data_IF_458978715790
#
_entry.id   IF_458978715790
#
_cell.length_a   1.000
_cell.length_b   1.000
_cell.length_c   1.000
_cell.angle_alpha   90.00
_cell.angle_beta   90.00
_cell.angle_gamma   90.00
#
_symmetry.space_group_name_H-M   'P 1'
#
loop_
_entity.id
_entity.type
_entity.pdbx_description
1 polymer ?
#
# COMPACT_ATOMS: atom_id res chain seq x y z
N UNK A 1 9.00 -3.25 5.34
CA UNK A 1 8.31 -2.52 6.63
C UNK A 1 9.30 -2.59 7.67
N UNK A 2 8.50 -1.37 8.81
CA UNK A 2 9.44 -1.11 9.80
C UNK A 2 8.67 -2.46 11.29
N UNK A 3 9.59 -3.01 11.50
CA UNK A 3 8.92 -4.34 12.33
C UNK A 3 8.19 -3.76 13.43
N UNK A 4 8.94 -2.70 14.42
CA UNK A 4 8.86 -2.07 15.81
C UNK A 4 7.59 -1.12 15.41
N UNK A 5 7.13 -0.29 14.29
CA UNK A 5 6.16 0.02 14.10
C UNK A 5 4.87 -0.81 14.17
N UNK A 6 4.99 -1.96 13.18
CA UNK A 6 4.49 -2.94 13.11
C UNK A 6 3.96 -3.53 14.28
N UNK A 7 4.66 -4.10 15.08
CA UNK A 7 4.59 -4.81 16.40
C UNK A 7 3.54 -3.72 17.50
N UNK A 8 3.64 -2.41 17.35
CA UNK A 8 2.77 -1.20 17.95
C UNK A 8 1.95 -1.23 17.40
N UNK A 9 1.52 -1.12 16.16
CA UNK A 9 0.40 -1.10 15.76
C UNK A 9 -0.52 -2.69 15.63
N UNK A 10 0.18 -3.93 16.02
CA UNK A 10 -0.83 -4.93 15.96
C UNK A 10 -1.35 -5.36 17.59
N UNK A 11 -0.35 -4.69 18.35
CA UNK A 11 -1.22 -4.40 19.88
C UNK A 11 -1.78 -3.91 20.14
N UNK A 12 -2.19 -2.61 19.23
CA UNK A 12 -3.15 -1.68 19.18
C UNK A 12 -4.67 -2.49 18.53
N UNK A 13 -4.06 -3.15 17.41
CA UNK A 13 -5.51 -3.78 16.81
C UNK A 13 -5.83 -4.92 17.86
N UNK A 14 -4.49 -6.03 18.30
CA UNK A 14 -5.35 -7.00 19.34
C UNK A 14 -6.25 -6.40 20.74
N UNK A 15 -5.56 -5.25 20.84
CA UNK A 15 -6.40 -4.72 22.14
C UNK A 15 -7.43 -4.46 22.40
N UNK A 16 -7.79 -3.56 20.99
CA UNK A 16 -9.20 -3.71 20.62
C UNK A 16 -10.14 -4.46 20.10
N UNK A 17 -9.54 -5.47 19.77
CA UNK A 17 -10.50 -6.82 19.38
C UNK A 17 -10.54 -7.88 20.41
N UNK A 18 -9.70 -7.70 21.66
CA UNK A 18 -9.69 -9.39 22.52
C UNK A 18 -10.37 -8.08 24.18
N UNK A 19 -9.81 -7.00 24.03
CA UNK A 19 -10.64 -6.38 25.39
C UNK A 19 -10.09 -6.69 26.56
N UNK A 20 -10.77 -7.31 27.32
CA UNK A 20 -10.90 -7.76 28.61
C UNK A 20 -10.80 -9.47 28.31
N UNK A 21 -10.70 -9.88 26.91
CA UNK A 21 -10.29 -11.68 27.17
C UNK A 21 -11.20 -11.99 26.12
N UNK A 22 -10.85 -13.13 25.38
CA UNK A 22 -11.26 -14.52 24.38
C UNK A 22 -12.97 -14.86 25.12
N UNK A 23 -13.61 -14.59 25.56
CA UNK A 23 -14.74 -15.40 26.31
C UNK A 23 -14.92 -16.87 25.48
N UNK A 24 -14.76 -17.06 24.46
CA UNK A 24 -15.14 -18.21 23.35
C UNK A 24 -14.18 -19.39 23.46
N UNK A 25 -12.74 -18.59 23.41
CA UNK A 25 -11.99 -19.51 23.52
C UNK A 25 -11.35 -19.62 24.88
N UNK A 26 -11.19 -19.18 25.50
CA UNK A 26 -10.68 -19.63 27.42
C UNK A 26 -12.12 -19.91 28.11
N UNK A 27 -13.00 -20.03 27.44
CA UNK A 27 -14.28 -20.99 28.13
C UNK A 27 -13.87 -22.59 27.23
N UNK A 28 -13.34 -22.70 26.12
CA UNK A 28 -13.69 -24.07 25.04
C UNK A 28 -11.77 -24.49 25.91
N UNK A 29 -11.13 -24.01 25.41
CA UNK A 29 -9.45 -24.50 25.17
C UNK A 29 -8.37 -23.49 26.97
N UNK A 30 -8.12 -24.65 27.11
CA UNK A 30 -7.31 -24.57 28.05
C UNK A 30 -5.33 -25.13 27.57
N UNK A 31 -5.07 -25.56 27.46
CA UNK A 31 -3.74 -25.85 26.87
C UNK A 31 -3.49 -27.05 25.03
N UNK A 32 -5.02 -26.71 24.49
CA UNK A 32 -4.62 -27.97 23.91
C UNK A 32 -4.22 -27.69 22.54
N UNK A 33 -3.15 -28.32 21.51
CA UNK A 33 -2.53 -27.56 20.92
C UNK A 33 -3.44 -27.75 19.04
N UNK A 34 -3.56 -26.93 18.05
CA UNK A 34 -4.01 -26.63 16.87
C UNK A 34 -3.05 -26.63 16.20
N UNK A 35 -3.57 -26.95 14.67
CA UNK A 35 -3.02 -26.53 13.69
C UNK A 35 -4.44 -25.90 12.64
N UNK A 36 -3.77 -25.01 12.20
CA UNK A 36 -4.76 -24.21 11.12
C UNK A 36 -3.90 -23.89 9.72
N UNK A 37 -4.61 -23.43 8.71
CA UNK A 37 -3.71 -22.33 7.72
C UNK A 37 -5.08 -21.28 6.95
N UNK A 38 -3.90 -20.65 6.21
CA UNK A 38 -4.68 -19.59 6.27
C UNK A 38 -4.76 -20.20 4.22
N UNK A 39 -6.07 -19.93 3.63
CA UNK A 39 -6.10 -20.20 2.52
C UNK A 39 -6.82 -19.17 1.74
N UNK A 40 -6.36 -19.21 0.56
CA UNK A 40 -6.80 -18.24 -0.30
C UNK A 40 -7.72 -18.65 -1.13
N UNK A 41 -9.20 -17.91 -0.82
CA UNK A 41 -10.89 -18.09 -1.57
C UNK A 41 -10.55 -17.60 -2.66
N UNK A 42 -10.18 -16.44 -3.23
CA UNK A 42 -9.90 -15.61 -4.32
C UNK A 42 -8.69 -15.25 -5.19
N UNK A 43 -8.45 -15.42 -6.12
CA UNK A 43 -7.16 -15.10 -7.16
C UNK A 43 -6.46 -13.50 -6.89
N UNK A 44 -5.39 -13.54 -6.40
CA UNK A 44 -4.72 -12.27 -6.30
C UNK A 44 -3.13 -12.37 -5.86
N UNK A 45 -2.75 -11.20 -5.48
CA UNK A 45 -1.20 -11.36 -4.81
C UNK A 45 -1.37 -11.19 -3.10
N UNK A 46 -0.79 -12.21 -2.95
CA UNK A 46 -0.94 -12.04 -1.42
C UNK A 46 0.53 -11.14 -1.06
N UNK A 47 0.14 -10.54 0.22
CA UNK A 47 0.79 -9.58 1.01
C UNK A 47 0.46 -9.32 2.68
N UNK A 48 1.54 -9.81 3.16
CA UNK A 48 1.36 -10.01 5.09
C UNK A 48 2.02 -11.06 5.30
N UNK A 49 3.01 -11.61 4.93
CA UNK A 49 3.56 -12.38 5.48
C UNK A 49 4.28 -11.99 6.68
N UNK A 50 4.98 -10.62 6.97
CA UNK A 50 5.61 -10.09 8.30
C UNK A 50 4.12 -9.98 9.17
N UNK A 51 3.19 -10.26 9.09
CA UNK A 51 1.90 -9.78 9.79
C UNK A 51 1.79 -10.59 10.43
N UNK A 52 1.61 -11.75 9.81
CA UNK A 52 1.12 -13.17 9.90
C UNK A 52 2.14 -13.68 11.00
N UNK A 53 3.62 -13.27 11.10
CA UNK A 53 4.98 -13.69 11.71
C UNK A 53 4.84 -12.76 13.20
N UNK A 54 4.85 -11.50 13.10
CA UNK A 54 4.72 -10.40 13.90
C UNK A 54 3.52 -11.06 15.07
N UNK A 55 2.29 -11.12 14.47
CA UNK A 55 1.49 -11.17 15.11
C UNK A 55 0.91 -12.61 16.37
N UNK A 56 1.37 -13.60 15.69
CA UNK A 56 1.96 -15.10 16.21
C UNK A 56 3.00 -14.82 17.42
N UNK A 57 4.13 -13.98 17.45
CA UNK A 57 5.09 -13.75 18.06
C UNK A 57 4.93 -12.93 19.24
N UNK A 58 3.49 -11.88 19.40
CA UNK A 58 2.75 -11.85 20.58
C UNK A 58 2.00 -12.26 21.36
N UNK A 59 1.35 -13.49 20.63
CA UNK A 59 0.89 -14.54 21.55
C UNK A 59 2.12 -15.21 22.04
N UNK A 60 2.33 -16.53 21.70
CA UNK A 60 3.25 -17.08 21.80
C UNK A 60 4.69 -17.53 20.85
N UNK A 61 5.67 -16.81 21.38
CA UNK A 61 6.99 -16.91 20.32
C UNK A 61 7.17 -18.44 20.04
N UNK A 62 6.73 -19.70 20.38
CA UNK A 62 6.83 -21.08 20.59
C UNK A 62 5.36 -21.61 19.17
N UNK A 63 4.66 -20.53 18.63
CA UNK A 63 3.90 -20.85 17.70
C UNK A 63 4.46 -21.34 16.27
N UNK A 64 4.91 -21.97 15.97
CA UNK A 64 5.28 -22.23 14.38
C UNK A 64 4.37 -21.76 13.11
N UNK A 65 4.90 -20.78 12.07
CA UNK A 65 4.75 -20.28 11.23
C UNK A 65 5.66 -20.94 10.13
N UNK A 66 4.91 -22.01 8.91
CA UNK A 66 5.56 -22.69 7.97
C UNK A 66 4.95 -21.52 6.47
N UNK A 67 5.60 -20.72 6.09
CA UNK A 67 4.66 -20.31 4.72
C UNK A 67 5.30 -20.96 3.50
N UNK A 68 4.00 -21.08 2.64
CA UNK A 68 3.80 -21.29 1.28
C UNK A 68 4.14 -20.34 0.13
N UNK A 69 3.56 -19.81 0.81
CA UNK A 69 3.52 -18.16 -0.31
C UNK A 69 4.31 -16.99 0.18
N UNK A 70 4.96 -15.92 -0.45
CA UNK A 70 5.60 -14.94 0.38
C UNK A 70 5.09 -13.94 -0.68
N UNK A 71 5.66 -12.65 0.46
CA UNK A 71 4.86 -11.15 -0.54
C UNK A 71 5.37 -11.12 -1.73
N UNK A 72 4.10 -10.73 -2.55
CA UNK A 72 4.74 -10.56 -4.18
C UNK A 72 4.16 -11.85 -4.78
N UNK A 73 3.82 -13.19 -4.39
CA UNK A 73 3.41 -14.39 -5.01
C UNK A 73 2.18 -14.32 -5.28
N UNK A 74 1.80 -14.28 -6.45
CA UNK A 74 0.31 -15.13 -7.35
C UNK A 74 -0.13 -16.04 -6.35
N UNK A 75 -1.76 -15.99 -5.82
CA UNK A 75 -2.41 -16.77 -4.93
C UNK A 75 -4.04 -16.98 -6.02
N UNK A 76 -3.97 -18.44 -5.67
CA UNK A 76 -5.59 -18.77 -6.24
C UNK A 76 -6.48 -19.80 -5.87
N UNK A 77 -7.50 -19.11 -5.23
CA UNK A 77 -8.84 -20.20 -4.71
C UNK A 77 -8.08 -21.44 -4.85
N UNK A 78 -8.02 -22.01 -2.89
CA UNK A 78 -7.78 -23.51 -2.95
C UNK A 78 -6.53 -23.29 -2.43
N UNK A 79 -5.69 -22.25 -2.65
CA UNK A 79 -3.89 -22.32 -2.32
C UNK A 79 -3.54 -21.88 -1.28
N UNK A 80 -3.46 -23.33 -0.37
CA UNK A 80 -2.70 -22.60 1.19
C UNK A 80 -1.26 -21.97 1.04
N UNK A 81 -1.68 -20.50 1.95
CA UNK A 81 -0.89 -19.12 2.06
C UNK A 81 0.07 -19.71 3.16
N UNK A 82 -0.34 -20.47 4.47
CA UNK A 82 0.75 -20.62 5.47
C UNK A 82 -0.48 -21.56 6.19
N UNK A 83 0.52 -22.70 6.94
CA UNK A 83 0.82 -23.28 8.29
C UNK A 83 0.23 -22.74 9.94
N UNK A 84 -0.40 -22.95 10.69
CA UNK A 84 0.26 -22.48 11.99
C UNK A 84 0.18 -23.70 12.51
N UNK A 85 1.21 -23.46 13.98
CA UNK A 85 1.04 -25.04 14.93
C UNK A 85 0.74 -24.24 16.50
N UNK A 86 -0.15 -24.22 17.03
CA UNK A 86 0.08 -23.87 18.76
C UNK A 86 -0.92 -24.28 19.31
N UNK A 87 -1.42 -23.33 20.42
CA UNK A 87 -2.52 -23.08 21.04
C UNK A 87 -3.33 -23.11 20.12
N UNK A 88 -4.39 -23.88 20.57
CA UNK A 88 -6.01 -23.68 19.91
C UNK A 88 -6.58 -22.12 19.86
N UNK A 89 -6.14 -21.76 21.53
CA UNK A 89 -6.97 -20.51 21.94
C UNK A 89 -5.92 -19.45 21.24
N UNK A 90 -4.86 -19.29 21.41
CA UNK A 90 -4.21 -18.40 20.92
C UNK A 90 -4.62 -18.27 19.27
N UNK A 91 -4.18 -19.05 18.69
CA UNK A 91 -4.82 -19.10 16.85
C UNK A 91 -6.34 -18.77 16.38
N UNK A 92 -7.16 -19.01 17.39
CA UNK A 92 -8.53 -18.37 17.28
C UNK A 92 -8.72 -17.30 17.38
N UNK A 93 -8.24 -16.82 18.76
CA UNK A 93 -7.73 -15.14 18.96
C UNK A 93 -8.01 -14.48 18.13
N UNK A 94 -6.40 -14.62 17.89
CA UNK A 94 -5.48 -13.76 16.84
C UNK A 94 -6.14 -14.03 15.40
N UNK A 95 -7.20 -14.44 14.90
CA UNK A 95 -7.44 -14.95 13.86
C UNK A 95 -8.12 -13.53 12.81
N UNK A 96 -9.53 -12.50 13.44
CA UNK A 96 -9.70 -12.04 12.67
C UNK A 96 -9.24 -10.77 13.09
N UNK A 97 -8.21 -9.87 13.40
CA UNK A 97 -7.24 -9.12 12.99
C UNK A 97 -5.90 -9.69 12.27
N UNK A 98 -5.37 -10.85 12.21
CA UNK A 98 -5.03 -11.21 11.32
C UNK A 98 -5.26 -10.95 10.02
N UNK A 99 -6.46 -11.69 9.64
CA UNK A 99 -6.92 -11.53 8.19
C UNK A 99 -7.60 -10.60 7.75
N UNK A 100 -8.26 -9.89 8.86
CA UNK A 100 -8.26 -8.16 8.24
C UNK A 100 -7.55 -7.54 7.99
N UNK A 101 -6.13 -7.29 8.37
CA UNK A 101 -5.26 -6.98 7.92
C UNK A 101 -4.59 -7.52 6.47
N UNK A 102 -4.62 -9.10 6.54
CA UNK A 102 -3.68 -9.51 5.00
C UNK A 102 -4.80 -9.32 4.10
N UNK A 103 -6.17 -9.31 4.07
CA UNK A 103 -7.20 -9.21 3.12
C UNK A 103 -7.19 -7.97 2.41
N UNK A 104 -6.89 -7.00 3.39
CA UNK A 104 -7.04 -5.69 2.88
C UNK A 104 -5.74 -5.51 2.00
N UNK A 105 -4.11 -5.85 2.55
CA UNK A 105 -3.24 -5.61 2.25
C UNK A 105 -3.09 -6.35 1.00
N UNK A 106 -3.21 -7.86 0.95
CA UNK A 106 -3.12 -8.15 -0.29
C UNK A 106 -4.34 -7.99 -1.35
N UNK A 107 -5.23 -7.00 -1.31
CA UNK A 107 -6.26 -6.69 -1.91
C UNK A 107 -5.48 -5.49 -2.77
N UNK A 108 -4.98 -4.47 -2.25
CA UNK A 108 -3.84 -3.52 -2.53
C UNK A 108 -2.72 -3.69 -3.01
N UNK A 109 -1.90 -5.03 -3.19
CA UNK A 109 -1.30 -5.55 -3.71
C UNK A 109 -1.79 -6.24 -4.81
N UNK A 110 -3.00 -6.87 -5.24
CA UNK A 110 -3.60 -7.12 -5.92
C UNK A 110 -3.75 -6.02 -7.26
N UNK A 111 -4.51 -4.81 -6.75
CA UNK A 111 -5.05 -3.75 -7.32
C UNK A 111 -3.69 -3.24 -8.23
N UNK A 112 -2.58 -2.95 -6.89
CA UNK A 112 -1.77 -2.82 -7.77
C UNK A 112 -0.48 -3.20 -8.95
N UNK A 113 -1.30 -4.76 -8.44
CA UNK A 113 -0.29 -5.71 -10.20
C UNK A 113 -1.18 -4.94 -10.68
N UNK A 114 -2.57 -5.15 -11.08
CA UNK A 114 -3.48 -4.89 -12.14
C UNK A 114 -2.76 -3.91 -13.18
N UNK A 115 -2.70 -2.23 -12.44
CA UNK A 115 -2.49 -1.40 -12.61
C UNK A 115 -0.95 -1.26 -13.47
N UNK A 116 0.09 -1.97 -12.67
CA UNK A 116 1.77 -2.23 -13.07
C UNK A 116 1.67 -2.92 -14.18
N UNK A 117 1.09 -4.30 -15.03
CA UNK A 117 0.82 -4.96 -15.69
C UNK A 117 -0.17 -3.99 -17.14
N UNK A 118 -0.64 -2.97 -16.63
CA UNK A 118 -0.99 -2.52 -17.81
C UNK A 118 0.10 -1.53 -18.49
N UNK A 119 0.74 -1.42 -17.28
CA UNK A 119 2.25 -0.45 -17.87
C UNK A 119 2.94 -1.32 -18.48
N UNK A 120 3.59 -2.65 -18.28
CA UNK A 120 4.12 -3.39 -19.31
C UNK A 120 4.43 -2.98 -20.59
N UNK A 121 6.05 -2.96 -21.08
CA UNK A 121 6.50 -2.50 -22.18
C UNK A 121 6.47 -1.06 -22.12
N UNK A 122 6.20 0.05 -21.56
CA UNK A 122 6.49 1.60 -20.86
C UNK A 122 7.59 1.69 -20.05
N UNK A 123 8.00 2.89 -20.10
CA UNK A 123 8.51 3.60 -18.95
C UNK A 123 7.78 3.52 -17.55
N UNK A 124 7.11 3.56 -17.76
CA UNK A 124 5.72 4.44 -16.77
C UNK A 124 6.02 3.60 -15.44
N UNK A 125 5.65 4.02 -14.04
CA UNK A 125 5.66 3.76 -13.13
C UNK A 125 4.33 3.92 -12.63
N UNK A 126 3.64 3.11 -11.77
CA UNK A 126 2.39 3.46 -10.64
C UNK A 126 3.01 3.57 -9.64
N UNK A 127 2.63 4.70 -8.89
CA UNK A 127 3.17 4.93 -7.77
C UNK A 127 1.77 5.34 -6.44
N UNK A 128 1.48 5.09 -5.87
CA UNK A 128 0.31 5.27 -4.49
C UNK A 128 0.38 6.56 -4.08
N UNK A 129 -0.36 7.66 -3.30
CA UNK A 129 -0.56 8.40 -2.68
C UNK A 129 -0.37 8.70 -1.28
N UNK A 130 -0.79 9.93 -0.73
CA UNK A 130 -1.01 10.11 0.72
C UNK A 130 -3.01 9.73 1.16
N UNK A 131 -3.57 9.23 0.15
CA UNK A 131 -4.63 9.33 0.37
C UNK A 131 -4.60 7.75 0.79
N UNK A 132 -4.34 7.49 2.03
CA UNK A 132 -4.25 6.02 2.78
C UNK A 132 -5.18 6.40 3.99
N UNK A 133 -5.27 4.61 4.45
CA UNK A 133 -6.73 5.12 5.39
C UNK A 133 -5.66 5.54 6.71
N UNK A 134 -6.10 6.66 7.50
CA UNK A 134 -5.36 6.87 9.09
C UNK A 134 -5.07 5.86 9.47
N UNK A 135 -3.16 5.80 10.45
CA UNK A 135 -3.25 4.46 11.19
C UNK A 135 -2.49 3.31 10.13
N UNK A 136 -3.14 3.56 8.67
CA UNK A 136 -2.53 2.48 8.32
C UNK A 136 -1.38 2.40 6.83
N UNK A 137 -1.07 3.75 6.93
CA UNK A 137 -0.01 4.15 5.59
C UNK A 137 1.09 2.95 5.40
N UNK A 138 1.69 3.23 6.31
CA UNK A 138 2.59 1.87 6.74
C UNK A 138 2.25 0.82 6.32
N UNK A 139 1.78 -0.09 6.48
CA UNK A 139 1.07 -1.00 5.53
C UNK A 139 0.95 -1.24 3.88
N UNK A 140 -0.41 0.07 3.86
CA UNK A 140 -0.91 0.23 2.97
C UNK A 140 0.19 0.38 1.81
N UNK A 141 1.01 1.22 1.98
CA UNK A 141 2.49 1.48 1.01
C UNK A 141 3.40 0.49 0.67
N UNK A 142 3.35 -0.50 1.87
CA UNK A 142 3.96 -2.11 1.89
C UNK A 142 3.57 -2.75 0.59
N UNK A 143 1.81 -2.95 0.48
CA UNK A 143 1.44 -3.59 -0.36
C UNK A 143 1.49 -3.04 -1.42
N UNK A 144 1.38 -1.55 -1.78
CA UNK A 144 1.66 -0.95 -3.28
C UNK A 144 2.78 -1.63 -3.52
N UNK A 145 4.11 -1.73 -2.80
CA UNK A 145 5.31 -2.23 -3.14
C UNK A 145 5.45 -3.60 -3.46
N UNK A 146 4.42 -5.00 -3.09
CA UNK A 146 3.94 -6.17 -2.89
C UNK A 146 3.68 -6.39 -4.37
N UNK A 147 3.00 -5.51 -4.73
CA UNK A 147 2.36 -5.64 -5.93
C UNK A 147 3.02 -5.29 -7.40
N UNK A 148 4.04 -4.49 -6.97
CA UNK A 148 5.19 -3.96 -7.53
C UNK A 148 5.18 -2.79 -8.22
N UNK A 149 4.09 -1.87 -7.40
CA UNK A 149 4.43 -0.33 -7.93
C UNK A 149 5.29 0.12 -6.53
N UNK A 150 5.59 1.80 -6.83
CA UNK A 150 6.16 2.41 -6.50
C UNK A 150 5.50 3.15 -5.04
N UNK A 151 6.03 3.93 -4.23
CA UNK A 151 5.59 5.16 -3.24
C UNK A 151 5.91 6.26 -3.75
N UNK A 152 5.06 7.33 -3.66
CA UNK A 152 5.22 8.60 -3.65
C UNK A 152 5.71 9.26 -2.23
N UNK A 153 6.22 10.49 -1.34
CA UNK A 153 6.12 10.66 -0.30
C UNK A 153 5.80 9.77 0.47
N UNK A 154 5.91 9.16 2.07
CA UNK A 154 5.58 8.96 2.68
C UNK A 154 4.79 9.82 3.20
N UNK A 155 5.26 10.95 4.04
CA UNK A 155 4.47 11.88 4.98
C UNK A 155 4.90 13.69 4.52
N UNK A 156 4.48 14.34 5.50
CA UNK A 156 4.71 16.10 5.26
C UNK A 156 6.39 15.98 5.56
N UNK A 157 7.24 15.03 5.82
CA UNK A 157 8.67 15.15 6.48
C UNK A 157 9.46 14.56 5.09
N UNK A 158 9.23 14.01 4.67
CA UNK A 158 10.07 13.44 3.55
C UNK A 158 10.50 13.89 2.24
N UNK A 159 9.38 14.91 1.68
CA UNK A 159 9.39 15.63 0.58
C UNK A 159 8.37 16.80 0.59
N UNK A 160 8.68 17.33 -0.48
CA UNK A 160 7.92 18.73 -0.52
C UNK A 160 7.04 18.83 -1.73
N UNK A 161 5.31 19.15 -1.73
CA UNK A 161 4.76 19.11 -2.86
C UNK A 161 4.11 20.32 -2.61
N UNK A 162 4.31 21.26 -3.21
CA UNK A 162 3.46 22.24 -3.86
C UNK A 162 2.49 22.54 -4.84
N UNK A 163 1.66 22.68 -3.75
CA UNK A 163 -0.14 22.87 -4.25
C UNK A 163 -1.01 24.14 -4.42
N UNK A 164 -1.57 23.99 -5.98
CA UNK A 164 -2.29 24.88 -5.93
C UNK A 164 -2.66 26.11 -4.64
N UNK A 165 -3.26 25.39 -3.85
CA UNK A 165 -3.11 25.78 -2.23
C UNK A 165 -2.10 26.70 -1.78
N UNK A 166 -0.94 26.37 -2.24
CA UNK A 166 0.16 26.51 -1.64
C UNK A 166 0.40 28.06 -2.28
N UNK A 167 0.63 27.91 -3.74
CA UNK A 167 0.80 28.77 -4.82
C UNK A 167 0.14 30.12 -4.55
N UNK A 168 -1.48 30.01 -4.25
CA UNK A 168 -2.68 30.68 -3.95
C UNK A 168 -2.19 31.80 -2.61
N UNK A 169 -2.12 30.62 -1.31
CA UNK A 169 -1.62 31.55 -0.47
C UNK A 169 -0.48 32.58 -0.24
N UNK A 170 0.12 32.16 -1.82
CA UNK A 170 1.45 32.70 -1.18
C UNK A 170 1.20 33.71 -3.00
N UNK A 171 0.58 34.51 -2.99
CA UNK A 171 0.26 35.47 -3.80
C UNK A 171 0.08 35.70 -4.89
N UNK A 172 -0.18 33.65 -5.54
CA UNK A 172 -0.48 33.51 -6.78
C UNK A 172 0.57 33.20 -8.04
N UNK A 173 1.92 33.62 -6.80
CA UNK A 173 3.42 33.30 -7.90
C UNK A 173 4.17 31.68 -7.63
N UNK A 174 3.95 30.76 -8.56
CA UNK A 174 4.65 29.53 -8.17
C UNK A 174 6.02 29.75 -8.28
N UNK A 175 7.02 30.94 -8.43
CA UNK A 175 8.29 30.89 -8.37
C UNK A 175 8.75 31.36 -6.94
N UNK A 176 8.12 32.28 -6.48
CA UNK A 176 8.26 32.55 -5.07
C UNK A 176 7.73 31.51 -3.72
N UNK A 177 6.69 30.67 -4.37
CA UNK A 177 6.15 29.54 -3.49
C UNK A 177 7.81 28.74 -3.48
N UNK A 178 8.63 28.75 -4.79
CA UNK A 178 9.57 27.37 -4.93
C UNK A 178 10.85 28.15 -4.35
N UNK A 179 10.92 29.60 -4.32
CA UNK A 179 11.88 30.01 -3.63
C UNK A 179 12.27 30.27 -2.14
N UNK A 180 10.79 30.44 -1.92
CA UNK A 180 10.97 30.35 -0.25
C UNK A 180 10.77 28.98 0.31
N UNK A 181 10.76 27.72 -0.49
CA UNK A 181 10.66 26.33 -0.26
C UNK A 181 12.33 26.18 -0.12
N UNK A 182 12.65 26.78 -0.67
CA UNK A 182 14.30 25.89 -1.19
C UNK A 182 15.41 26.88 -0.41
N UNK A 183 14.75 28.21 -0.08
CA UNK A 183 15.74 28.90 0.87
C UNK A 183 15.55 28.49 2.18
N UNK A 184 14.81 27.67 2.50
CA UNK A 184 14.45 26.90 4.04
C UNK A 184 15.13 25.58 4.08
N UNK A 185 14.94 24.34 2.79
CA UNK A 185 15.30 23.41 3.07
C UNK A 185 16.95 22.99 2.62
N UNK A 186 17.33 21.87 3.08
CA UNK A 186 18.74 21.13 2.79
C UNK A 186 18.90 20.59 1.08
N UNK A 187 20.10 20.46 0.83
CA UNK A 187 19.61 19.83 -0.79
C UNK A 187 19.50 18.46 -1.35
N UNK A 188 18.83 17.53 0.12
CA UNK A 188 19.00 16.26 0.17
C UNK A 188 16.97 16.08 -0.08
N UNK A 189 16.61 17.13 -0.16
CA UNK A 189 15.09 17.51 -0.20
C UNK A 189 14.18 17.26 -1.51
N UNK A 190 13.90 16.76 -1.98
CA UNK A 190 12.74 17.15 -3.37
C UNK A 190 11.96 17.92 -3.15
N UNK A 191 12.05 18.60 -4.17
CA UNK A 191 10.72 19.76 -4.46
C UNK A 191 9.98 19.48 -5.72
N UNK A 192 8.58 18.88 -6.18
CA UNK A 192 7.72 19.20 -6.38
C UNK A 192 6.15 20.11 -6.51
N UNK A 193 6.02 19.89 -7.68
CA UNK A 193 5.21 21.03 -7.90
C UNK A 193 3.68 20.82 -8.41
N UNK A 194 2.77 20.73 -8.38
CA UNK A 194 1.42 20.39 -9.32
C UNK A 194 1.42 21.23 -9.95
N UNK A 195 0.68 21.18 -11.07
CA UNK A 195 0.51 22.27 -12.27
C UNK A 195 -0.70 21.63 -12.81
N UNK A 196 -1.43 22.56 -13.24
CA UNK A 196 -3.07 22.60 -14.18
C UNK A 196 -2.87 23.18 -15.60
N UNK A 197 -1.80 23.80 -15.92
CA UNK A 197 -1.73 24.24 -17.14
C UNK A 197 -0.05 24.41 -17.80
N UNK A 198 -0.23 24.32 -18.92
CA UNK A 198 0.63 24.58 -19.81
C UNK A 198 2.27 25.63 -19.63
N UNK A 199 1.55 26.78 -18.45
CA UNK A 199 1.91 27.82 -18.51
C UNK A 199 2.78 27.65 -17.75
N UNK A 200 1.75 26.52 -16.50
CA UNK A 200 2.92 26.60 -14.79
C UNK A 200 3.61 25.59 -15.50
N UNK A 201 3.11 24.45 -16.25
CA UNK A 201 4.15 23.58 -16.87
C UNK A 201 5.80 24.76 -17.15
N UNK A 202 5.53 25.25 -17.99
CA UNK A 202 6.59 26.53 -18.38
C UNK A 202 7.05 27.13 -16.95
N UNK A 203 7.05 27.59 -16.49
CA UNK A 203 7.54 28.56 -15.08
C UNK A 203 7.88 27.37 -14.18
N UNK A 204 7.04 26.10 -13.54
CA UNK A 204 8.04 24.76 -12.85
C UNK A 204 9.34 24.51 -13.65
N UNK A 205 9.62 24.59 -15.07
CA UNK A 205 10.66 24.09 -15.51
C UNK A 205 11.89 24.73 -14.90
N UNK A 206 11.26 26.66 -15.17
CA UNK A 206 12.45 27.77 -15.09
C UNK A 206 12.44 28.11 -13.72
N UNK A 207 11.79 27.07 -12.21
CA UNK A 207 12.03 27.19 -11.08
C UNK A 207 12.85 26.44 -10.53
N UNK A 208 13.22 25.20 -11.80
CA UNK A 208 14.30 24.19 -11.41
C UNK A 208 13.94 23.34 -10.41
N UNK A 209 12.88 23.03 -10.33
CA UNK A 209 11.95 21.99 -9.33
C UNK A 209 12.74 20.13 -9.74
N UNK A 210 12.56 19.39 -8.76
CA UNK A 210 13.21 17.93 -9.24
C UNK A 210 11.65 17.08 -9.94
N UNK A 211 10.89 17.40 -9.30
CA UNK A 211 9.43 16.72 -10.09
C UNK A 211 8.52 18.05 -10.76
N UNK A 212 7.82 17.38 -12.02
CA UNK A 212 6.59 18.59 -11.90
C UNK A 212 5.52 17.36 -11.99
N UNK A 213 4.30 17.47 -11.28
CA UNK A 213 3.11 16.79 -11.10
C UNK A 213 1.85 16.91 -12.20
N UNK A 214 1.40 16.89 -13.34
CA UNK A 214 0.51 17.00 -14.37
C UNK A 214 -0.97 16.87 -13.61
N UNK A 215 -1.19 17.91 -13.03
CA UNK A 215 -2.69 17.39 -12.22
C UNK A 215 -4.40 17.22 -13.19
N UNK A 216 -5.33 16.41 -12.91
CA UNK A 216 -6.46 16.49 -14.08
C UNK A 216 -6.12 16.76 -15.09
N UNK A 217 -5.00 16.44 -16.02
CA UNK A 217 -5.11 16.59 -17.39
C UNK A 217 -5.05 15.39 -18.48
N UNK A 218 -5.85 15.57 -19.73
CA UNK A 218 -6.42 14.81 -20.74
C UNK A 218 -4.93 14.02 -21.12
N UNK A 219 -4.65 12.46 -22.05
CA UNK A 219 -3.89 11.96 -22.25
C UNK A 219 -3.00 13.17 -23.26
N UNK A 220 -3.75 13.43 -23.81
CA UNK A 220 -3.60 14.78 -25.03
C UNK A 220 -2.54 16.24 -24.40
N UNK A 221 -3.06 16.10 -23.41
CA UNK A 221 -2.69 17.53 -22.52
C UNK A 221 -1.16 16.74 -22.17
N UNK A 222 -1.39 15.86 -21.20
CA UNK A 222 0.20 15.24 -20.78
C UNK A 222 1.04 14.83 -21.74
N UNK A 223 1.18 14.40 -22.80
CA UNK A 223 1.63 14.22 -24.02
C UNK A 223 2.49 15.66 -24.91
N UNK A 224 1.37 16.59 -24.94
CA UNK A 224 1.49 17.69 -25.37
C UNK A 224 2.64 18.71 -24.01
N UNK A 225 2.50 18.53 -23.26
CA UNK A 225 3.58 19.16 -21.61
C UNK A 225 4.01 18.88 -21.53
N UNK A 226 4.80 17.57 -21.42
CA UNK A 226 5.78 16.12 -21.35
C UNK A 226 6.73 16.47 -22.43
N UNK A 227 6.34 17.25 -23.85
CA UNK A 227 7.31 17.81 -25.04
C UNK A 227 8.31 19.00 -23.74
N UNK A 228 7.63 19.29 -22.71
CA UNK A 228 7.99 21.36 -22.66
C UNK A 228 9.11 20.78 -21.46
N UNK A 229 9.29 19.65 -20.72
CA UNK A 229 9.51 19.23 -19.69
C UNK A 229 11.09 18.69 -20.45
N UNK A 230 12.35 18.78 -19.46
CA UNK A 230 13.64 18.46 -19.81
C UNK A 230 14.13 16.92 -18.83
N UNK A 231 14.28 15.95 -19.53
CA UNK A 231 14.82 14.87 -19.19
C UNK A 231 15.24 14.82 -17.32
N UNK A 232 15.94 15.88 -17.30
CA UNK A 232 16.52 16.17 -15.89
C UNK A 232 15.79 16.38 -15.02
N UNK A 233 13.92 17.11 -14.83
CA UNK A 233 12.93 16.88 -14.50
C UNK A 233 11.59 15.60 -14.64
N UNK A 234 11.73 14.63 -13.54
CA UNK A 234 10.88 13.87 -12.85
C UNK A 234 9.31 14.45 -13.74
N UNK A 235 8.57 13.68 -14.49
CA UNK A 235 7.48 13.64 -14.31
C UNK A 235 6.30 12.65 -13.84
N UNK A 236 5.32 13.39 -13.13
CA UNK A 236 4.27 12.34 -12.65
C UNK A 236 2.86 12.74 -13.05
N UNK A 237 2.15 11.88 -13.09
CA UNK A 237 0.43 12.73 -13.74
C UNK A 237 -0.20 12.14 -12.50
N UNK A 238 -1.15 12.89 -12.35
CA UNK A 238 -1.85 12.45 -11.15
C UNK A 238 -3.75 12.83 -11.47
N UNK A 239 -4.68 12.70 -10.72
CA UNK A 239 -5.86 13.26 -10.94
C UNK A 239 -6.89 12.20 -11.07
N UNK A 240 -7.73 11.84 -10.49
CA UNK A 240 -8.62 10.61 -10.54
C UNK A 240 -8.67 9.51 -11.50
N UNK A 241 -7.44 9.26 -12.06
CA UNK A 241 -7.11 7.95 -12.68
C UNK A 241 -7.02 6.84 -12.03
N UNK A 242 -8.57 6.09 -12.89
CA UNK A 242 -8.54 4.90 -12.48
C UNK A 242 -7.99 3.18 -13.67
N UNK A 243 -8.53 2.16 -13.26
CA UNK A 243 -7.56 0.78 -13.76
C UNK A 243 -8.11 1.47 -15.68
N UNK A 244 -9.06 1.47 -15.37
CA UNK A 244 -10.06 1.92 -16.89
C UNK A 244 -9.31 2.88 -17.63
N UNK A 245 -8.82 3.79 -17.13
CA UNK A 245 -8.21 4.97 -18.28
C UNK A 245 -6.55 4.71 -18.28
N UNK A 246 -5.77 3.41 -17.52
CA UNK A 246 -4.79 3.75 -17.28
C UNK A 246 -3.67 3.60 -19.12
N UNK A 247 -4.59 2.69 -19.87
CA UNK A 247 -4.24 2.16 -21.18
C UNK A 247 -4.07 3.72 -22.01
N UNK A 248 -5.19 4.41 -21.39
CA UNK A 248 -4.53 5.74 -22.48
C UNK A 248 -3.74 6.56 -22.08
N UNK A 249 -2.97 6.44 -21.10
CA UNK A 249 -1.37 7.36 -20.36
C UNK A 249 -0.64 6.36 -20.85
N UNK A 250 -0.61 5.48 -21.61
CA UNK A 250 0.32 4.19 -21.76
C UNK A 250 1.63 5.21 -22.70
N UNK A 251 1.52 6.15 -23.20
CA UNK A 251 2.06 6.87 -24.65
C UNK A 251 2.13 8.03 -24.44
N UNK A 252 2.36 8.10 -23.40
CA UNK A 252 2.43 10.21 -22.91
C UNK A 252 3.63 10.32 -22.63
N UNK A 253 4.70 9.50 -22.15
CA UNK A 253 6.35 10.07 -21.71
C UNK A 253 6.76 10.33 -20.38
N UNK A 254 5.42 10.14 -19.95
CA UNK A 254 5.49 10.50 -17.82
C UNK A 254 6.34 9.38 -17.77
N UNK A 255 6.97 9.63 -16.27
CA UNK A 255 7.72 8.85 -15.72
C UNK A 255 7.38 8.10 -14.73
N UNK A 256 6.21 8.75 -13.88
CA UNK A 256 5.32 8.29 -12.42
C UNK A 256 3.94 8.77 -13.09
N UNK A 257 2.86 7.43 -12.53
CA UNK A 257 1.20 7.28 -12.39
C UNK A 257 1.00 7.44 -11.22
N UNK A 258 0.50 8.33 -10.31
CA UNK A 258 -0.22 8.04 -9.16
C UNK A 258 -1.25 8.28 -8.99
N UNK A 259 -1.85 7.21 -8.16
CA UNK A 259 -3.03 6.44 -8.38
C UNK A 259 -3.44 6.38 -6.47
N UNK A 260 -4.93 7.03 -6.22
CA UNK A 260 -5.13 7.18 -5.01
C UNK A 260 -5.91 6.24 -4.70
N UNK A 261 -6.88 5.87 -5.87
CA UNK A 261 -7.56 4.56 -5.90
C UNK A 261 -7.09 3.16 -5.18
N UNK A 262 -5.27 3.13 -5.55
CA UNK A 262 -4.78 1.56 -4.93
C UNK A 262 -5.14 1.65 -3.58
N UNK A 263 -5.17 2.58 -2.74
CA UNK A 263 -5.49 2.49 -0.88
C UNK A 263 -6.67 3.49 -0.72
N UNK A 264 -7.54 4.02 -1.45
CA UNK A 264 -8.67 4.06 -0.91
C UNK A 264 -10.12 3.53 -1.31
N UNK A 265 -9.62 2.83 -2.37
CA UNK A 265 -11.06 2.29 -2.61
C UNK A 265 -10.66 0.74 -3.03
N UNK A 266 -9.99 0.03 -1.92
CA UNK A 266 -9.36 -1.31 -2.79
C UNK A 266 -10.64 -2.26 -2.12
N UNK A 267 -10.75 -3.43 -2.85
CA UNK A 267 -11.65 -4.41 -2.54
C UNK A 267 -10.61 -5.71 -1.55
N UNK A 268 -10.54 -6.03 -0.55
CA UNK A 268 -9.93 -7.09 0.31
C UNK A 268 -9.96 -7.86 -0.93
N UNK A 269 -8.97 -9.13 -0.80
CA UNK A 269 -9.24 -9.87 -0.88
C UNK A 269 -9.38 -11.23 -0.02
N UNK A 270 -10.20 -12.32 -0.80
CA UNK A 270 -10.64 -13.18 0.33
C UNK A 270 -9.68 -14.22 0.51
N UNK A 271 -9.50 -14.34 2.09
CA UNK A 271 -8.12 -15.44 3.02
C UNK A 271 -8.81 -15.92 4.05
N UNK A 272 -9.18 -17.02 4.01
CA UNK A 272 -9.89 -17.98 5.69
C UNK A 272 -8.59 -18.05 6.37
N UNK A 273 -8.78 -17.94 7.37
CA UNK A 273 -7.93 -19.42 8.27
C UNK A 273 -9.00 -20.96 8.91
N UNK A 274 -8.82 -21.67 8.35
CA UNK A 274 -9.16 -22.87 8.60
C UNK A 274 -8.69 -24.29 9.54
N UNK A 275 -9.30 -24.26 10.48
CA UNK A 275 -8.61 -25.22 11.93
C UNK A 275 -9.05 -26.87 11.25
N UNK A 276 -7.87 -27.48 11.39
CA UNK A 276 -7.61 -29.17 10.87
C UNK A 276 -8.34 -30.08 11.84
N UNK A 277 -9.89 -30.22 12.03
CA UNK A 277 -10.29 -31.14 13.07
C UNK A 277 -9.08 -32.50 12.58
N UNK A 278 -8.56 -32.88 13.84
CA UNK A 278 -8.17 -34.44 14.00
C UNK A 278 -9.18 -35.30 13.45
N UNK A 279 -8.89 -36.42 12.04
CA UNK A 279 -10.02 -37.05 11.55
C UNK A 279 -9.24 -38.32 13.17
N UNK A 280 -10.02 -38.97 13.78
CA UNK A 280 -10.20 -39.69 14.66
C UNK A 280 -10.60 -40.06 16.19
N UNK A 281 -11.54 -39.21 16.13
CA UNK A 281 -12.11 -39.64 17.74
C UNK A 281 -13.72 -40.56 17.22
N UNK A 282 -13.71 -41.73 16.57
CA UNK A 282 -14.69 -42.08 16.54
C UNK A 282 -15.71 -42.52 17.79
N UNK A 283 -16.83 -41.94 18.16
CA UNK A 283 -17.73 -42.27 19.56
C UNK A 283 -18.03 -43.55 19.05
N UNK A 284 -17.17 -44.80 19.84
CA UNK A 284 -18.15 -46.05 20.12
C UNK A 284 -18.93 -45.78 20.82
#
# INVERSE_FOLDING_TARGET
>A
MNKLMLREQLIQFFSEDIGHGDLTSEAIFDNEKGKAYFLAKDEGIFCGEEVIFSAYQLFDPAIEVIMHKKDGDAVRGGEIICEVYGKARDLLTSERVILNIIQRLSGIATETNKAVKQMEGTSIRICDTRKTTPGLRMLEKYAVTCGGGFNHRFGLHDAVLIKDNHIAQCGGDLDTAVKRVKEKLGHMVKVEVEVESCEEVKRAVTSNVDVIMFDNCSPTEAKDWRELVPDSIVVELSGGITLHQLEEYAHTGVDYISMGALTHSVKALDISLDVLVKEGVSHA
#
